data_IF_695293750550
#
_entry.id   IF_695293750550
#
_cell.length_a   1.000
_cell.length_b   1.000
_cell.length_c   1.000
_cell.angle_alpha   90.00
_cell.angle_beta   90.00
_cell.angle_gamma   90.00
#
_symmetry.space_group_name_H-M   'P 1'
#
loop_
_entity.id
_entity.type
_entity.pdbx_description
1 polymer ?
#
# COMPACT_ATOMS: atom_id res chain seq x y z
N UNK A 1 6.64 -50.04 -8.93
CA UNK A 1 6.31 -49.53 -8.06
C UNK A 1 6.38 -48.05 -8.63
N UNK A 2 4.97 -46.76 -8.65
CA UNK A 2 5.01 -45.98 -9.69
C UNK A 2 5.64 -44.55 -8.83
N UNK A 3 6.67 -44.07 -9.52
CA UNK A 3 7.60 -42.99 -9.32
C UNK A 3 6.42 -42.00 -9.14
N UNK A 4 5.86 -40.98 -7.79
CA UNK A 4 5.37 -39.98 -8.02
C UNK A 4 6.23 -38.53 -8.27
N UNK A 5 5.62 -37.62 -8.89
CA UNK A 5 6.46 -36.45 -9.66
C UNK A 5 5.97 -35.52 -8.27
N UNK A 6 6.34 -35.09 -6.87
CA UNK A 6 6.00 -33.95 -6.69
C UNK A 6 6.35 -32.63 -7.26
N UNK A 7 5.29 -32.05 -7.54
CA UNK A 7 4.95 -31.20 -8.47
C UNK A 7 5.70 -29.32 -7.52
N UNK A 8 6.16 -29.30 -7.85
CA UNK A 8 7.35 -27.70 -6.95
C UNK A 8 5.55 -26.72 -7.24
N UNK A 9 5.21 -26.51 -6.83
CA UNK A 9 4.13 -24.83 -7.37
C UNK A 9 5.42 -23.47 -6.96
N UNK A 10 5.90 -22.87 -8.13
CA UNK A 10 6.35 -21.89 -8.27
C UNK A 10 5.40 -20.72 -7.29
N UNK A 11 5.53 -20.60 -6.13
CA UNK A 11 4.81 -18.98 -5.86
C UNK A 11 5.66 -17.78 -7.18
N UNK A 12 4.86 -16.84 -7.45
CA UNK A 12 5.61 -15.96 -8.10
C UNK A 12 4.89 -14.78 -7.69
N UNK A 13 5.81 -13.68 -7.43
CA UNK A 13 5.57 -12.10 -6.74
C UNK A 13 4.63 -11.67 -7.16
N UNK A 14 3.68 -11.49 -6.65
CA UNK A 14 1.91 -11.12 -6.81
C UNK A 14 2.22 -9.00 -6.68
N UNK A 15 1.99 -8.51 -7.57
CA UNK A 15 2.29 -7.21 -7.93
C UNK A 15 0.60 -6.63 -6.96
N UNK A 16 0.69 -6.73 -5.82
CA UNK A 16 -0.31 -5.88 -4.93
C UNK A 16 -0.76 -4.54 -5.67
N UNK A 17 -1.99 -4.41 -6.23
CA UNK A 17 -2.26 -2.27 -5.95
C UNK A 17 -2.21 -2.03 -4.62
N UNK A 18 -1.11 -1.54 -4.37
CA UNK A 18 -1.01 -0.99 -3.42
C UNK A 18 -1.76 0.34 -3.54
N UNK A 19 -2.35 1.54 -2.61
CA UNK A 19 -2.64 2.45 -2.98
C UNK A 19 -2.20 3.46 -1.64
N UNK A 20 -0.96 4.05 -0.94
CA UNK A 20 -1.17 4.64 -0.18
C UNK A 20 -0.10 6.45 -0.49
N UNK A 21 -0.59 7.26 -1.28
CA UNK A 21 -0.23 8.71 -1.32
C UNK A 21 -1.02 9.17 -1.78
N UNK A 22 -1.49 10.41 -0.75
CA UNK A 22 -2.70 11.27 -1.42
C UNK A 22 -3.10 12.39 -2.65
N UNK A 23 -4.20 12.21 -2.17
CA UNK A 23 -5.05 12.51 -4.20
C UNK A 23 -6.50 13.13 -3.10
N UNK A 24 -6.63 14.29 -3.77
CA UNK A 24 -8.37 14.48 -3.64
C UNK A 24 -9.21 13.21 -4.13
N UNK A 25 -10.65 13.37 -3.85
CA UNK A 25 -11.25 12.75 -4.12
C UNK A 25 -12.45 13.33 -3.68
N UNK A 26 -13.66 12.16 -4.16
CA UNK A 26 -15.17 11.95 -3.19
C UNK A 26 -15.50 10.93 -2.05
N UNK A 27 -15.98 10.51 -1.41
CA UNK A 27 -16.23 9.25 -0.76
C UNK A 27 -17.99 9.29 -0.81
N UNK A 28 -18.41 9.29 -1.78
CA UNK A 28 -20.49 8.58 -2.31
C UNK A 28 -20.56 6.90 -1.80
N UNK A 29 -21.93 7.20 -1.74
CA UNK A 29 -22.94 6.08 -2.26
C UNK A 29 -22.15 5.01 -3.42
N UNK A 30 -21.40 5.30 -4.38
CA UNK A 30 -20.41 4.27 -5.06
C UNK A 30 -19.61 4.06 -4.69
N UNK A 31 -18.77 4.55 -4.07
CA UNK A 31 -17.37 4.15 -3.40
C UNK A 31 -16.85 5.40 -3.47
N UNK A 32 -15.17 5.52 -3.63
CA UNK A 32 -14.13 6.40 -3.62
C UNK A 32 -13.65 6.45 -4.82
N UNK A 33 -13.63 7.77 -5.13
CA UNK A 33 -13.08 8.15 -6.42
C UNK A 33 -12.17 9.20 -6.49
N UNK A 34 -10.82 9.15 -6.85
CA UNK A 34 -10.03 9.80 -6.94
C UNK A 34 -10.07 11.14 -7.97
N UNK A 35 -9.99 12.48 -7.69
CA UNK A 35 -9.99 13.41 -8.26
C UNK A 35 -8.46 14.30 -8.96
N UNK A 36 -8.12 14.48 -9.96
CA UNK A 36 -6.92 15.08 -10.26
C UNK A 36 -7.36 16.29 -9.52
N UNK A 37 -6.79 17.36 -9.15
CA UNK A 37 -6.69 19.20 -9.03
C UNK A 37 -5.95 19.92 -10.00
N UNK A 38 -7.26 20.60 -10.41
CA UNK A 38 -5.95 21.84 -11.42
C UNK A 38 -5.53 22.62 -10.61
N UNK A 39 -5.77 23.05 -9.54
CA UNK A 39 -5.72 24.33 -8.73
C UNK A 39 -4.75 24.24 -7.44
N UNK A 40 -4.37 23.52 -6.88
CA UNK A 40 -3.82 22.90 -5.89
C UNK A 40 -2.49 22.00 -6.13
N UNK A 41 -1.00 22.54 -6.13
CA UNK A 41 -0.16 22.13 -6.43
C UNK A 41 0.60 21.59 -5.25
N UNK A 42 1.36 20.38 -5.30
CA UNK A 42 2.51 19.90 -4.71
C UNK A 42 3.64 20.70 -4.37
N UNK A 43 4.42 21.42 -3.93
CA UNK A 43 5.47 22.28 -3.50
C UNK A 43 6.39 20.85 -3.53
N UNK A 44 6.43 20.50 -2.22
CA UNK A 44 7.11 19.43 -2.09
C UNK A 44 7.11 18.36 -1.17
N UNK A 45 7.23 17.03 -1.68
CA UNK A 45 6.78 15.82 -0.78
C UNK A 45 8.42 15.27 0.08
N UNK A 46 8.24 15.14 0.84
CA UNK A 46 9.80 14.54 2.01
C UNK A 46 9.11 13.14 2.61
N UNK A 47 9.79 12.07 2.14
CA UNK A 47 8.81 10.69 2.31
C UNK A 47 10.09 10.08 3.18
N UNK A 48 10.12 9.50 4.30
CA UNK A 48 11.01 9.18 5.17
C UNK A 48 10.57 7.42 5.08
N UNK A 49 11.24 6.67 4.66
CA UNK A 49 10.78 4.97 4.69
C UNK A 49 11.90 4.29 6.00
N UNK A 50 11.43 3.54 6.49
CA UNK A 50 12.06 2.55 7.61
C UNK A 50 11.24 1.36 7.79
N UNK A 51 11.45 0.20 8.19
CA UNK A 51 10.76 -0.50 8.57
C UNK A 51 9.88 -0.91 9.73
N UNK A 52 9.89 0.63 10.80
CA UNK A 52 9.72 0.88 11.64
C UNK A 52 8.91 1.81 11.31
N UNK A 53 8.73 2.57 10.50
CA UNK A 53 8.15 4.47 10.83
C UNK A 53 7.95 4.44 8.83
N UNK A 54 6.69 5.06 8.41
CA UNK A 54 6.84 5.87 7.52
C UNK A 54 6.57 7.17 7.55
N UNK A 55 7.01 8.11 7.27
CA UNK A 55 7.17 9.73 7.70
C UNK A 55 6.99 10.11 6.40
N UNK A 56 5.81 11.00 5.65
CA UNK A 56 5.78 11.79 4.88
C UNK A 56 5.49 13.26 5.39
N UNK A 57 5.90 14.20 4.98
CA UNK A 57 5.91 15.74 5.35
C UNK A 57 5.67 16.49 3.53
N UNK A 58 3.94 16.47 3.46
CA UNK A 58 4.27 17.46 2.02
C UNK A 58 3.65 19.08 2.84
N UNK A 59 4.23 19.65 1.11
CA UNK A 59 3.67 21.49 1.16
C UNK A 59 2.96 21.26 -0.05
N UNK A 60 1.86 21.67 0.03
CA UNK A 60 0.98 22.08 -0.89
C UNK A 60 0.35 23.38 -1.19
N UNK A 61 0.31 24.16 -2.57
CA UNK A 61 0.07 25.29 -2.71
C UNK A 61 -1.24 25.62 -3.32
N UNK A 62 -2.24 26.29 -2.55
CA UNK A 62 -2.95 26.94 -3.98
C UNK A 62 -3.17 28.15 -4.91
N UNK A 63 -2.97 27.78 -5.94
CA UNK A 63 -2.78 28.68 -7.25
C UNK A 63 -3.94 29.59 -7.63
N UNK A 64 -5.07 29.08 -6.44
CA UNK A 64 -6.09 30.22 -6.78
C UNK A 64 -6.32 31.26 -5.94
N UNK A 65 -6.98 32.19 -6.37
CA UNK A 65 -7.60 33.87 -5.88
C UNK A 65 -8.51 33.56 -4.42
N UNK A 66 -9.23 32.48 -4.40
CA UNK A 66 -10.15 31.60 -3.45
C UNK A 66 -9.86 30.65 -2.49
N UNK A 67 -9.69 30.53 -1.20
CA UNK A 67 -10.22 29.13 -0.53
C UNK A 67 -11.00 28.01 -1.51
N UNK A 68 -9.97 26.69 -1.32
CA UNK A 68 -10.17 25.56 -1.62
C UNK A 68 -10.97 24.57 -1.03
N UNK A 69 -11.71 23.79 -0.95
CA UNK A 69 -11.83 22.83 0.18
C UNK A 69 -11.76 21.45 -0.66
N UNK A 70 -11.14 20.84 -0.09
CA UNK A 70 -11.34 19.64 -0.79
C UNK A 70 -11.66 18.26 -0.06
N UNK A 71 -11.95 17.39 0.03
CA UNK A 71 -11.51 15.81 0.74
C UNK A 71 -10.39 15.35 0.25
N UNK A 72 -9.20 14.95 1.14
CA UNK A 72 -8.44 14.20 0.89
C UNK A 72 -8.31 12.87 1.23
N UNK A 73 -7.75 12.08 0.26
CA UNK A 73 -7.96 10.49 0.48
C UNK A 73 -6.62 10.12 0.51
N UNK A 74 -6.24 9.26 1.39
CA UNK A 74 -4.97 8.60 1.89
C UNK A 74 -5.33 7.01 2.15
N UNK A 75 -5.59 6.65 0.91
CA UNK A 75 -5.62 4.92 0.87
C UNK A 75 -4.49 3.89 1.50
N UNK A 76 -4.99 3.00 1.92
CA UNK A 76 -4.02 1.81 2.26
C UNK A 76 -4.26 1.23 1.26
N UNK A 77 -2.76 -0.31 1.05
CA UNK A 77 -3.26 -1.26 0.50
C UNK A 77 -4.19 -2.26 0.22
N UNK A 78 -4.48 -3.08 -0.86
CA UNK A 78 -5.81 -4.15 -0.41
C UNK A 78 -4.92 -5.46 0.24
N UNK A 79 -5.52 -6.32 0.75
CA UNK A 79 -5.06 -7.11 1.83
C UNK A 79 -6.12 -8.44 1.72
N UNK A 80 -5.92 -9.40 1.21
CA UNK A 80 -6.74 -10.25 0.88
C UNK A 80 -7.17 -10.79 2.47
N UNK A 81 -7.99 -11.30 2.78
CA UNK A 81 -9.01 -12.29 3.73
C UNK A 81 -8.34 -13.69 3.39
N UNK A 82 -7.23 -14.02 3.81
CA UNK A 82 -6.32 -14.71 3.79
C UNK A 82 -5.34 -15.12 5.00
N UNK A 83 -5.58 -16.40 5.69
CA UNK A 83 -4.90 -16.82 7.10
C UNK A 83 -3.48 -16.57 7.31
N UNK A 84 -3.06 -16.95 5.76
CA UNK A 84 -1.63 -17.15 5.69
C UNK A 84 -1.21 -15.93 4.75
N UNK A 85 -1.46 -14.36 5.77
CA UNK A 85 -0.75 -13.47 4.90
C UNK A 85 0.52 -13.24 5.26
N UNK A 86 1.23 -12.54 4.34
CA UNK A 86 2.54 -12.24 4.20
C UNK A 86 2.85 -11.09 5.63
N UNK A 87 1.91 -10.64 5.92
CA UNK A 87 2.14 -9.05 6.87
C UNK A 87 2.10 -9.87 8.48
N UNK A 88 2.85 -9.56 9.23
CA UNK A 88 2.45 -9.92 10.68
C UNK A 88 1.47 -8.93 11.68
N UNK A 89 1.65 -7.88 10.88
CA UNK A 89 0.93 -6.47 11.69
C UNK A 89 0.41 -5.55 11.69
N UNK A 90 -0.57 -5.95 10.44
CA UNK A 90 -1.35 -5.19 10.19
C UNK A 90 -2.67 -4.20 10.63
N UNK A 91 -2.77 -5.07 12.03
CA UNK A 91 -3.53 -3.71 12.80
C UNK A 91 -2.65 -2.62 13.31
N UNK A 92 -1.47 -2.68 13.20
CA UNK A 92 -0.74 -2.04 14.34
C UNK A 92 -0.54 -0.75 13.44
N UNK A 93 -0.58 -0.44 12.08
CA UNK A 93 -0.38 0.06 10.93
C UNK A 93 -2.03 0.99 11.11
N UNK A 94 -2.89 0.56 11.55
CA UNK A 94 -4.25 1.04 11.19
C UNK A 94 -4.34 1.95 12.48
N UNK A 95 -3.94 1.49 13.66
CA UNK A 95 -3.32 2.09 14.91
C UNK A 95 -2.62 3.17 15.07
N UNK A 96 -1.28 3.28 14.56
CA UNK A 96 -0.79 3.99 13.78
C UNK A 96 -0.58 5.33 13.51
N UNK A 97 -1.69 4.98 12.54
CA UNK A 97 -1.58 6.36 11.48
C UNK A 97 -2.08 7.63 12.35
N UNK A 98 -1.54 8.52 11.89
CA UNK A 98 -1.79 10.22 12.32
C UNK A 98 -1.64 11.38 11.28
N UNK A 99 -2.37 11.79 11.30
CA UNK A 99 -2.36 12.84 10.36
C UNK A 99 -1.98 14.47 10.99
N UNK A 100 -0.94 15.33 10.38
CA UNK A 100 -0.92 16.34 11.00
C UNK A 100 -0.90 17.63 10.01
N UNK A 101 -2.20 18.60 10.55
CA UNK A 101 -2.41 19.82 9.51
C UNK A 101 -2.13 20.99 10.01
N UNK A 102 -1.05 21.85 9.75
CA UNK A 102 -0.50 23.12 9.39
C UNK A 102 -0.28 23.05 11.59
N UNK A 103 0.78 21.88 11.67
CA UNK A 103 0.89 21.45 13.41
C UNK A 103 -0.39 21.21 14.25
N UNK A 104 -1.79 21.03 13.61
CA UNK A 104 -2.48 20.44 14.54
C UNK A 104 -2.98 19.23 14.17
N UNK A 105 -3.22 17.99 15.21
CA UNK A 105 -3.49 17.05 15.10
C UNK A 105 -4.95 16.84 14.44
N UNK A 106 -5.27 16.25 13.70
CA UNK A 106 -6.65 15.65 13.23
C UNK A 106 -7.22 14.45 13.18
N UNK A 107 -8.12 14.11 13.44
CA UNK A 107 -9.00 12.29 13.24
C UNK A 107 -9.55 12.74 11.92
N UNK A 108 -8.96 11.97 10.99
CA UNK A 108 -9.52 11.18 9.71
C UNK A 108 -10.58 10.55 10.22
N UNK A 109 -11.71 10.88 9.21
CA UNK A 109 -12.49 9.68 8.87
C UNK A 109 -11.72 8.15 8.45
N UNK A 110 -12.17 7.22 8.85
CA UNK A 110 -11.50 5.47 8.11
C UNK A 110 -13.03 5.28 7.43
N UNK A 111 -12.32 4.52 6.15
CA UNK A 111 -13.71 4.21 5.41
C UNK A 111 -12.88 2.55 5.03
N UNK A 112 -13.79 1.64 4.36
CA UNK A 112 -13.50 -0.04 4.45
C UNK A 112 -14.05 -0.27 3.11
N UNK A 113 -13.58 -0.36 2.05
CA UNK A 113 -14.06 -1.73 0.86
C UNK A 113 -14.10 -2.60 1.00
N UNK A 114 -14.85 -3.75 0.31
CA UNK A 114 -14.48 -4.53 0.19
C UNK A 114 -14.18 -5.10 -1.29
N UNK A 115 -13.86 -5.92 -1.79
CA UNK A 115 -13.45 -6.63 -3.41
C UNK A 115 -13.36 -8.16 -3.27
N UNK A 116 -14.14 -8.78 -4.22
CA UNK A 116 -14.00 -10.16 -4.68
C UNK A 116 -13.33 -10.63 -6.40
N UNK A 117 -11.99 -10.88 -6.19
CA UNK A 117 -11.28 -11.35 -7.34
C UNK A 117 -11.35 -12.58 -7.52
N UNK A 118 -11.40 -13.64 -8.03
CA UNK A 118 -11.57 -14.91 -8.19
C UNK A 118 -10.07 -15.42 -8.76
N UNK A 119 -9.43 -14.76 -9.21
CA UNK A 119 -7.63 -15.06 -9.59
C UNK A 119 -6.84 -13.78 -10.00
N UNK A 120 -5.82 -13.82 -10.00
CA UNK A 120 -5.21 -12.02 -11.07
C UNK A 120 -5.25 -11.95 -12.08
N UNK A 121 -6.22 -12.83 -12.97
CA UNK A 121 -6.33 -12.92 -14.33
C UNK A 121 -7.93 -11.96 -14.38
N UNK A 122 -8.39 -12.16 -13.71
CA UNK A 122 -9.95 -11.93 -13.25
C UNK A 122 -10.18 -10.76 -13.11
N UNK A 123 -10.79 -9.91 -13.58
CA UNK A 123 -11.30 -8.50 -12.73
C UNK A 123 -11.63 -8.01 -11.65
N UNK A 124 -11.08 -7.17 -10.56
CA UNK A 124 -11.33 -6.63 -9.20
C UNK A 124 -12.48 -6.32 -9.32
N UNK A 125 -13.69 -6.77 -8.17
CA UNK A 125 -15.13 -6.75 -8.75
C UNK A 125 -15.10 -5.39 -6.86
N UNK A 126 -15.42 -4.64 -6.89
CA UNK A 126 -15.95 -3.90 -5.82
C UNK A 126 -17.41 -4.19 -5.34
N UNK A 127 -17.27 -4.87 -3.96
CA UNK A 127 -18.27 -5.33 -3.57
C UNK A 127 -18.62 -4.86 -2.12
N UNK A 128 -18.21 -3.49 -1.64
CA UNK A 128 -18.50 -2.76 -0.64
C UNK A 128 -19.89 -2.48 -0.14
N UNK A 129 -20.53 -2.36 -1.11
CA UNK A 129 -22.25 -1.91 -1.15
C UNK A 129 -23.20 -2.90 -0.68
N UNK A 130 -22.13 -3.86 -1.68
CA UNK A 130 -23.18 -5.49 -1.61
C UNK A 130 -22.98 -5.87 -0.17
N UNK A 131 -21.57 -5.43 0.22
CA UNK A 131 -21.10 -6.82 2.04
C UNK A 131 -22.15 -6.13 2.81
N UNK A 132 -22.21 -4.86 2.92
CA UNK A 132 -22.88 -4.29 3.74
C UNK A 132 -24.97 -4.63 3.40
N UNK A 133 -25.13 -4.39 2.37
CA UNK A 133 -26.90 -5.14 2.34
C UNK A 133 -26.61 -6.57 2.36
N UNK A 134 -25.81 -7.62 2.22
CA UNK A 134 -25.88 -9.14 2.80
C UNK A 134 -25.58 -9.06 4.70
N UNK A 135 -25.60 -8.28 5.18
CA UNK A 135 -25.10 -7.82 6.72
C UNK A 135 -24.10 -8.41 7.09
N UNK A 136 -22.72 -7.41 6.29
CA UNK A 136 -21.50 -7.57 6.80
C UNK A 136 -21.58 -6.07 7.88
N UNK A 137 -20.82 -6.52 8.86
CA UNK A 137 -20.38 -5.22 9.53
C UNK A 137 -19.41 -4.74 9.33
N UNK A 138 -19.20 -3.22 9.78
CA UNK A 138 -17.57 -2.55 9.23
C UNK A 138 -15.99 -3.54 9.91
N UNK A 139 -16.78 -4.32 11.30
CA UNK A 139 -15.70 -5.11 11.83
C UNK A 139 -15.33 -6.18 10.75
N UNK A 140 -16.50 -7.26 10.29
CA UNK A 140 -16.41 -7.91 9.36
C UNK A 140 -15.68 -7.81 8.43
N UNK A 141 -15.72 -6.88 7.62
CA UNK A 141 -15.55 -5.97 6.40
C UNK A 141 -13.88 -5.84 6.73
N UNK A 142 -13.56 -5.36 7.83
CA UNK A 142 -12.55 -5.07 8.55
C UNK A 142 -11.41 -6.16 8.48
N UNK A 143 -11.71 -7.11 8.72
CA UNK A 143 -11.10 -8.85 9.26
C UNK A 143 -9.64 -8.69 8.65
N UNK A 144 -9.43 -8.29 6.72
CA UNK A 144 -8.63 -8.70 6.49
C UNK A 144 -7.37 -8.18 7.41
N UNK A 145 -7.41 -6.59 7.91
CA UNK A 145 -6.70 -6.30 8.63
C UNK A 145 -6.41 -6.28 10.46
N UNK A 146 -7.81 -6.37 10.73
CA UNK A 146 -7.86 -6.73 12.26
C UNK A 146 -7.83 -8.10 12.79
N UNK A 147 -8.44 -9.37 12.14
CA UNK A 147 -8.28 -10.72 12.10
C UNK A 147 -9.12 -10.71 13.52
N UNK A 148 -10.11 -9.90 12.99
CA UNK A 148 -11.50 -10.14 14.47
C UNK A 148 -12.14 -11.61 14.36
N UNK A 149 -11.58 -12.35 13.39
CA UNK A 149 -12.65 -13.64 13.50
C UNK A 149 -11.88 -14.74 12.25
N UNK A 150 -11.67 -15.89 13.16
CA UNK A 150 -10.38 -16.64 12.02
C UNK A 150 -11.24 -17.72 11.61
N UNK A 151 -12.30 -17.78 11.39
CA UNK A 151 -13.48 -18.86 11.26
C UNK A 151 -13.53 -18.48 9.62
N UNK A 152 -13.21 -18.91 8.17
CA UNK A 152 -13.82 -18.84 7.09
C UNK A 152 -14.85 -19.06 6.88
N UNK A 153 -15.52 -20.14 7.12
CA UNK A 153 -17.20 -20.64 6.96
C UNK A 153 -18.10 -19.70 7.16
N UNK A 154 -17.91 -18.89 8.60
CA UNK A 154 -18.49 -17.42 8.57
C UNK A 154 -18.79 -15.97 7.30
N UNK A 155 -17.48 -16.03 6.81
CA UNK A 155 -17.52 -15.11 5.56
C UNK A 155 -18.36 -15.64 4.20
N UNK A 156 -17.81 -17.48 3.96
CA UNK A 156 -18.63 -18.07 2.92
C UNK A 156 -19.59 -18.15 3.11
N UNK A 157 -20.00 -18.37 3.79
CA UNK A 157 -22.02 -19.06 4.22
C UNK A 157 -22.49 -17.72 3.89
N UNK A 158 -21.99 -16.71 4.48
CA UNK A 158 -22.67 -15.13 4.13
C UNK A 158 -22.84 -14.51 3.25
N UNK A 159 -21.81 -15.10 2.49
CA UNK A 159 -21.86 -14.48 0.72
C UNK A 159 -22.63 -15.23 0.18
N UNK A 160 -22.57 -16.74 0.44
CA UNK A 160 -23.36 -18.03 -0.55
C UNK A 160 -25.01 -17.41 -0.21
N UNK A 161 -25.19 -17.40 1.04
CA UNK A 161 -26.85 -16.81 1.54
C UNK A 161 -27.09 -15.68 1.07
N UNK A 162 -26.15 -14.67 0.45
CA UNK A 162 -27.00 -13.62 0.70
C UNK A 162 -27.43 -12.98 -0.98
N UNK A 163 -28.72 -12.84 -1.08
CA UNK A 163 -29.71 -12.45 -1.83
C UNK A 163 -29.53 -10.83 -2.62
N UNK A 164 -28.30 -10.69 -2.59
CA UNK A 164 -28.08 -9.59 -3.30
C UNK A 164 -27.93 -9.49 -4.60
N UNK A 165 -27.71 -9.06 -5.53
CA UNK A 165 -27.79 -9.35 -7.38
C UNK A 165 -26.50 -9.61 -7.32
N UNK A 166 -25.48 -8.77 -7.51
CA UNK A 166 -24.14 -8.89 -7.78
C UNK A 166 -23.50 -9.57 -7.11
N UNK A 167 -23.45 -10.41 -5.75
CA UNK A 167 -23.12 -11.45 -5.21
C UNK A 167 -23.66 -12.73 -5.46
N UNK A 168 -24.58 -12.86 -6.00
CA UNK A 168 -25.41 -13.26 -6.35
C UNK A 168 -24.68 -14.17 -7.92
N UNK A 169 -24.27 -13.33 -8.74
CA UNK A 169 -23.86 -13.47 -9.63
C UNK A 169 -22.36 -13.72 -9.73
N UNK A 170 -21.84 -12.39 -8.73
CA UNK A 170 -20.23 -13.71 -8.36
C UNK A 170 -20.46 -14.78 -7.48
N UNK A 171 -21.37 -15.54 -7.14
CA UNK A 171 -20.97 -17.04 -6.42
C UNK A 171 -21.48 -17.98 -7.53
N UNK A 172 -21.85 -17.36 -8.60
CA UNK A 172 -22.26 -18.46 -9.55
C UNK A 172 -20.94 -18.74 -10.49
N UNK A 173 -19.73 -18.21 -10.53
CA UNK A 173 -18.64 -18.26 -10.87
C UNK A 173 -17.67 -19.34 -9.96
N UNK A 174 -18.37 -19.91 -8.79
CA UNK A 174 -17.56 -20.16 -7.71
C UNK A 174 -18.11 -21.65 -7.56
N UNK A 175 -17.75 -22.87 -7.71
CA UNK A 175 -18.38 -24.31 -7.40
C UNK A 175 -18.75 -24.22 -5.66
N UNK A 176 -19.32 -25.03 -5.31
CA UNK A 176 -20.07 -25.13 -3.67
C UNK A 176 -19.13 -25.36 -2.70
N UNK A 177 -17.43 -25.55 -3.22
CA UNK A 177 -16.58 -26.16 -2.34
C UNK A 177 -14.96 -25.26 -2.74
N UNK A 178 -15.79 -23.90 -3.53
CA UNK A 178 -14.37 -23.57 -3.81
C UNK A 178 -14.11 -22.09 -3.09
N UNK A 179 -13.42 -22.00 -2.36
CA UNK A 179 -12.74 -20.61 -1.59
C UNK A 179 -13.09 -19.36 -2.31
N UNK A 180 -13.93 -18.79 -1.52
CA UNK A 180 -14.59 -17.23 -2.10
C UNK A 180 -13.16 -16.21 -1.78
N UNK A 181 -12.31 -15.79 -2.19
CA UNK A 181 -11.39 -14.76 -2.18
C UNK A 181 -11.60 -13.05 -2.32
N UNK A 182 -11.34 -12.82 -1.49
CA UNK A 182 -12.12 -11.33 -1.00
C UNK A 182 -11.31 -10.76 -0.30
N UNK A 183 -11.13 -9.13 -0.38
CA UNK A 183 -10.00 -8.57 0.27
C UNK A 183 -10.25 -7.17 0.33
N UNK A 184 -9.56 -6.75 1.74
CA UNK A 184 -10.06 -5.44 1.95
C UNK A 184 -8.97 -4.36 1.95
N UNK A 185 -9.99 -2.89 1.84
CA UNK A 185 -8.90 -1.83 1.45
C UNK A 185 -8.88 -0.85 2.40
N UNK A 186 -8.67 -0.44 3.33
CA UNK A 186 -8.77 0.76 4.31
C UNK A 186 -8.33 2.73 3.31
N UNK A 187 -9.48 3.53 3.66
CA UNK A 187 -9.27 5.05 3.08
C UNK A 187 -9.03 5.75 4.08
N UNK A 188 -8.38 6.47 4.98
CA UNK A 188 -8.33 7.71 5.08
C UNK A 188 -8.79 8.83 4.65
N UNK A 189 -10.10 9.78 5.19
CA UNK A 189 -9.86 11.08 4.91
C UNK A 189 -10.76 12.36 5.56
N UNK A 190 -10.30 13.45 5.25
CA UNK A 190 -10.34 14.31 6.18
C UNK A 190 -11.04 15.29 4.78
N UNK A 191 -11.42 16.37 5.51
CA UNK A 191 -12.11 18.11 4.53
C UNK A 191 -10.60 18.85 5.01
N UNK A 192 -10.33 19.10 4.05
CA UNK A 192 -8.81 20.58 4.19
C UNK A 192 -8.92 21.38 2.94
N UNK A 193 -9.32 22.37 3.54
CA UNK A 193 -9.12 23.97 3.27
C UNK A 193 -8.03 24.35 3.25
N UNK A 194 -7.19 24.74 1.88
CA UNK A 194 -6.11 25.12 1.37
C UNK A 194 -6.73 26.26 0.60
N UNK A 195 -5.83 27.26 2.03
CA UNK A 195 -6.26 29.19 1.85
C UNK A 195 -5.51 29.27 0.56
N UNK A 196 -6.53 30.42 0.05
CA UNK A 196 -6.16 31.20 -1.32
C UNK A 196 -4.57 31.57 -1.06
N UNK A 197 -3.57 31.52 -2.55
CA UNK A 197 -2.35 31.92 -2.41
C UNK A 197 -1.24 31.54 -1.13
N UNK A 198 -2.05 30.51 -0.48
CA UNK A 198 -0.92 30.05 0.81
C UNK A 198 -0.76 28.62 0.99
N UNK A 199 0.20 28.20 1.91
CA UNK A 199 0.74 27.03 1.97
C UNK A 199 -0.10 26.22 2.99
N UNK A 200 -0.10 25.03 2.52
CA UNK A 200 -0.72 24.28 3.51
C UNK A 200 0.62 22.82 3.97
N UNK A 201 0.88 22.69 4.96
CA UNK A 201 1.50 21.86 5.68
C UNK A 201 0.97 20.68 5.89
N UNK A 202 0.79 19.45 5.72
CA UNK A 202 0.25 18.09 5.70
C UNK A 202 1.50 16.82 6.04
N UNK A 203 1.34 16.31 7.34
CA UNK A 203 2.62 14.99 7.80
C UNK A 203 1.59 14.24 8.20
N UNK A 204 1.98 12.57 7.83
CA UNK A 204 1.44 11.72 8.03
C UNK A 204 2.74 10.56 8.87
N UNK A 205 2.19 10.36 9.57
CA UNK A 205 3.24 9.34 10.15
C UNK A 205 2.30 7.79 10.78
N UNK A 206 2.72 6.45 10.48
CA UNK A 206 2.48 5.32 10.54
C UNK A 206 3.49 4.17 10.27
N UNK A 207 3.35 3.13 11.29
CA UNK A 207 4.09 1.97 10.94
C UNK A 207 3.77 1.56 9.51
N UNK A 208 4.67 1.12 8.95
CA UNK A 208 4.64 0.03 7.49
C UNK A 208 4.28 -1.18 7.69
N UNK A 209 3.65 -1.63 6.63
CA UNK A 209 3.30 -2.96 6.15
C UNK A 209 4.72 -3.66 5.84
N UNK A 210 5.28 -4.45 6.60
CA UNK A 210 6.39 -5.08 6.44
C UNK A 210 5.90 -7.13 6.10
N UNK A 211 6.06 -7.13 4.99
CA UNK A 211 6.11 -8.64 4.60
C UNK A 211 7.66 -8.91 4.77
N UNK A 212 7.97 -10.57 3.92
CA UNK A 212 8.89 -10.98 3.50
C UNK A 212 9.02 -12.51 3.88
N UNK A 213 10.49 -13.24 3.27
CA UNK A 213 10.45 -14.39 2.84
C UNK A 213 11.45 -14.90 3.91
N UNK A 214 11.61 -16.00 4.37
CA UNK A 214 12.62 -16.93 5.28
C UNK A 214 13.86 -16.98 4.26
N UNK A 215 13.20 -17.11 3.18
CA UNK A 215 14.76 -17.25 1.99
C UNK A 215 14.58 -15.84 0.55
N UNK A 216 16.18 -15.87 0.39
CA UNK A 216 16.12 -15.00 -1.24
C UNK A 216 16.14 -16.30 -1.87
N UNK A 217 15.80 -16.12 -2.92
CA UNK A 217 15.89 -16.39 -4.38
C UNK A 217 16.37 -15.18 -5.13
N UNK A 218 17.88 -15.30 -5.65
CA UNK A 218 18.18 -13.53 -6.17
C UNK A 218 16.96 -13.58 -7.65
N UNK A 219 17.19 -14.64 -8.31
CA UNK A 219 16.73 -15.01 -9.89
C UNK A 219 14.95 -14.31 -9.38
N UNK A 220 14.32 -15.19 -8.60
CA UNK A 220 13.30 -14.48 -8.86
C UNK A 220 12.76 -13.34 -8.01
N UNK A 221 13.34 -12.63 -7.06
CA UNK A 221 13.07 -11.14 -6.77
C UNK A 221 14.16 -10.23 -6.99
N UNK A 222 14.89 -10.72 -8.39
CA UNK A 222 16.05 -9.06 -8.88
C UNK A 222 15.14 -8.66 -9.62
N UNK A 223 13.93 -8.71 -10.59
CA UNK A 223 13.17 -7.90 -11.42
C UNK A 223 12.56 -6.64 -10.78
N UNK A 224 11.82 -7.48 -9.64
CA UNK A 224 10.98 -6.52 -8.38
C UNK A 224 11.53 -5.88 -7.52
N UNK A 225 12.86 -6.08 -6.92
CA UNK A 225 13.61 -4.94 -6.48
C UNK A 225 14.51 -4.63 -6.61
N UNK A 226 14.94 -4.39 -8.08
CA UNK A 226 16.27 -4.50 -8.79
C UNK A 226 17.25 -4.29 -8.31
N UNK A 227 17.59 -6.13 -7.87
CA UNK A 227 18.98 -6.07 -7.29
C UNK A 227 20.08 -6.30 -8.26
N UNK A 228 20.67 -5.02 -7.99
CA UNK A 228 21.99 -4.26 -8.78
C UNK A 228 23.15 -5.37 -8.69
N UNK A 229 24.57 -5.26 -9.40
CA UNK A 229 25.08 -5.69 -9.45
C UNK A 229 26.26 -5.70 -8.23
N UNK A 230 26.15 -4.42 -7.56
CA UNK A 230 26.85 -3.77 -6.34
C UNK A 230 25.66 -4.85 -5.24
N UNK A 231 24.78 -4.82 -5.23
CA UNK A 231 23.48 -5.03 -3.98
C UNK A 231 24.23 -6.80 -4.44
N UNK A 232 24.04 -7.25 -5.46
CA UNK A 232 24.21 -9.06 -5.42
C UNK A 232 25.93 -9.08 -4.70
N UNK A 233 27.12 -7.89 -5.00
CA UNK A 233 28.30 -8.73 -4.25
C UNK A 233 28.19 -7.84 -2.91
N UNK A 234 27.52 -7.52 -2.56
CA UNK A 234 27.11 -7.29 -0.99
C UNK A 234 26.70 -8.17 -0.23
N UNK A 235 25.75 -9.11 -0.94
CA UNK A 235 25.26 -10.48 -0.46
C UNK A 235 25.98 -11.41 -0.79
N UNK A 236 26.77 -11.94 -1.40
CA UNK A 236 27.87 -12.28 -1.29
C UNK A 236 28.97 -12.65 -0.80
N UNK A 237 29.47 -11.49 -0.58
CA UNK A 237 30.14 -11.43 0.42
C UNK A 237 29.80 -10.93 2.16
N UNK A 238 29.03 -11.32 1.94
CA UNK A 238 28.31 -10.98 3.26
C UNK A 238 27.77 -12.36 3.31
N UNK A 239 27.68 -13.59 2.44
CA UNK A 239 27.38 -15.20 2.28
C UNK A 239 25.53 -14.86 2.67
N UNK A 240 25.09 -14.15 2.33
CA UNK A 240 23.41 -13.52 2.48
C UNK A 240 22.59 -13.90 1.51
N UNK A 241 22.99 -14.66 0.22
CA UNK A 241 22.55 -14.84 -0.74
C UNK A 241 21.26 -15.57 -0.83
N UNK A 242 20.84 -16.38 0.24
CA UNK A 242 19.76 -17.18 0.69
C UNK A 242 19.22 -16.56 2.04
N UNK A 243 19.61 -15.60 2.42
CA UNK A 243 18.96 -14.88 4.32
C UNK A 243 17.60 -14.80 3.80
N UNK A 244 16.91 -14.68 5.19
CA UNK A 244 15.92 -14.25 5.12
C UNK A 244 15.90 -12.65 4.93
N UNK A 245 14.83 -12.47 4.55
CA UNK A 245 14.19 -10.99 4.06
C UNK A 245 13.18 -10.39 4.54
N UNK A 246 12.90 -9.28 4.66
CA UNK A 246 11.70 -8.48 4.95
C UNK A 246 11.38 -7.20 3.49
N UNK A 247 10.44 -7.17 3.23
CA UNK A 247 9.82 -6.20 1.82
C UNK A 247 8.61 -5.63 2.50
N UNK A 248 8.68 -3.99 1.66
CA UNK A 248 7.76 -3.41 1.71
C UNK A 248 7.25 -2.48 0.78
N UNK A 249 6.37 -1.91 0.31
CA UNK A 249 5.91 -1.43 -0.74
C UNK A 249 5.32 0.00 -0.49
N UNK A 250 5.75 1.24 -1.39
CA UNK A 250 5.14 2.59 -1.00
C UNK A 250 4.43 2.87 -2.48
N UNK A 251 3.60 3.49 -2.54
CA UNK A 251 2.76 4.00 -3.97
C UNK A 251 3.35 5.68 -3.61
N UNK A 252 3.68 5.94 -5.13
CA UNK A 252 3.83 7.53 -5.46
C UNK A 252 3.21 8.13 -6.54
N UNK A 253 2.52 6.88 -7.42
CA UNK A 253 1.99 7.26 -8.71
C UNK A 253 0.87 8.20 -8.62
N UNK A 254 -0.33 8.20 -7.13
CA UNK A 254 -0.84 9.05 -6.85
C UNK A 254 -0.81 10.34 -6.56
N UNK A 255 0.64 10.32 -6.39
CA UNK A 255 1.09 11.83 -6.34
C UNK A 255 1.13 12.63 -7.54
N UNK A 256 1.18 12.28 -8.62
CA UNK A 256 0.44 12.48 -10.06
C UNK A 256 -0.74 13.60 -10.53
N UNK A 257 -1.41 13.42 -9.38
CA UNK A 257 -3.24 13.67 -9.96
C UNK A 257 -3.07 15.39 -9.31
N UNK A 258 -2.15 15.63 -8.68
CA UNK A 258 -2.07 17.16 -8.06
C UNK A 258 -1.95 17.89 -9.78
N UNK A 259 -2.06 19.21 -9.27
CA UNK A 259 -1.87 20.59 -10.52
C UNK A 259 -0.44 20.44 -11.42
N UNK A 260 0.02 20.57 -11.13
CA UNK A 260 1.44 20.31 -11.40
C UNK A 260 2.18 19.17 -10.92
N UNK A 261 3.97 18.54 -11.47
CA UNK A 261 4.66 17.96 -11.12
C UNK A 261 5.32 18.47 -9.81
N UNK A 262 5.68 17.88 -8.55
CA UNK A 262 6.13 17.77 -7.47
C UNK A 262 7.14 18.44 -7.74
N UNK A 263 7.30 19.63 -7.02
CA UNK A 263 8.62 20.69 -7.31
C UNK A 263 9.31 20.55 -6.61
N UNK A 264 9.35 19.81 -5.44
CA UNK A 264 10.95 19.09 -4.81
C UNK A 264 10.67 17.81 -4.18
N UNK A 265 10.74 16.52 -4.66
CA UNK A 265 10.39 15.06 -3.46
C UNK A 265 11.81 15.18 -3.27
N UNK A 266 11.77 14.50 -1.87
CA UNK A 266 12.68 14.17 -1.49
C UNK A 266 12.73 12.79 -0.52
N UNK A 267 13.37 11.10 -1.12
CA UNK A 267 12.93 10.59 -0.35
C UNK A 267 14.49 9.44 0.21
N UNK A 268 14.08 9.24 1.74
CA UNK A 268 15.28 8.67 2.35
C UNK A 268 14.56 7.30 3.09
N UNK A 269 15.38 6.12 2.64
CA UNK A 269 15.50 5.27 3.38
C UNK A 269 16.41 4.78 4.10
N UNK A 270 15.82 4.31 5.21
CA UNK A 270 16.54 3.67 6.03
C UNK A 270 16.62 2.42 6.62
N UNK A 271 17.54 1.25 6.04
CA UNK A 271 17.47 -0.08 7.06
C UNK A 271 18.19 -0.01 8.35
N UNK A 272 18.38 -1.49 8.49
CA UNK A 272 19.19 -1.83 9.91
C UNK A 272 20.76 -1.92 10.04
N UNK A 273 21.40 -2.18 10.63
CA UNK A 273 22.72 -1.83 10.46
C UNK A 273 23.24 -2.74 9.76
N UNK A 274 22.55 -4.69 9.97
CA UNK A 274 22.99 -5.45 9.73
C UNK A 274 21.70 -5.67 8.50
N UNK A 275 21.78 -5.18 7.60
CA UNK A 275 21.37 -5.45 6.03
C UNK A 275 21.46 -5.09 4.92
N UNK A 276 20.90 -5.41 4.53
CA UNK A 276 21.47 -4.70 3.00
C UNK A 276 20.20 -4.22 2.38
N UNK A 277 20.22 -3.10 1.76
CA UNK A 277 19.19 -2.81 0.86
C UNK A 277 18.67 -2.39 -0.59
N UNK A 278 17.99 -3.16 -1.35
CA UNK A 278 17.75 -2.79 -2.47
C UNK A 278 16.34 -2.01 -3.26
N UNK A 279 16.03 -1.92 -3.92
CA UNK A 279 14.71 -1.11 -4.79
C UNK A 279 14.97 -0.17 -6.02
N UNK A 280 13.68 -0.42 -6.54
CA UNK A 280 13.69 0.05 -8.02
C UNK A 280 13.86 2.05 -8.13
N UNK A 281 15.38 1.97 -8.48
CA UNK A 281 15.24 3.66 -8.57
C UNK A 281 16.17 3.84 -9.96
N UNK A 282 15.35 4.81 -10.90
CA UNK A 282 16.22 4.49 -11.99
C UNK A 282 17.01 5.74 -11.79
N UNK A 283 17.66 6.58 -10.80
CA UNK A 283 18.26 7.47 -10.52
C UNK A 283 19.50 7.35 -10.01
N UNK A 284 20.23 8.26 -9.88
CA UNK A 284 21.87 7.86 -8.27
C UNK A 284 21.27 8.21 -7.20
N UNK A 285 20.87 7.18 -6.19
CA UNK A 285 20.65 7.14 -4.60
C UNK A 285 21.93 7.54 -3.96
N UNK A 286 21.83 8.51 -3.35
CA UNK A 286 23.63 8.97 -2.47
C UNK A 286 23.26 8.39 -1.10
N UNK A 287 24.27 7.53 -0.64
CA UNK A 287 24.41 6.70 1.04
C UNK A 287 24.92 8.45 1.75
N UNK A 288 24.31 8.52 2.49
CA UNK A 288 24.40 9.69 3.52
C UNK A 288 25.00 9.46 5.32
N UNK A 289 24.18 8.18 5.19
CA UNK A 289 25.05 7.69 6.44
C UNK A 289 25.50 6.30 6.22
N UNK A 290 25.73 5.63 7.50
CA UNK A 290 26.00 3.87 7.25
C UNK A 290 24.80 3.43 6.82
N UNK A 291 23.96 4.13 7.35
CA UNK A 291 22.23 3.12 7.36
C UNK A 291 21.03 3.93 6.43
N UNK A 292 21.50 5.22 5.89
CA UNK A 292 20.77 6.03 5.36
C UNK A 292 20.99 6.01 3.76
N UNK A 293 20.12 6.25 2.75
CA UNK A 293 19.82 6.30 1.82
C UNK A 293 19.22 7.87 1.28
N UNK A 294 19.59 8.49 0.42
CA UNK A 294 18.59 9.93 0.07
C UNK A 294 18.54 10.12 -1.44
N UNK A 295 18.08 10.39 -1.78
CA UNK A 295 17.71 10.98 -3.74
C UNK A 295 16.15 12.20 -3.52
N UNK A 296 17.43 13.29 -4.07
CA UNK A 296 16.27 14.65 -4.52
C UNK A 296 15.87 14.60 -5.75
N UNK A 297 14.50 14.96 -6.19
CA UNK A 297 14.19 15.10 -7.22
C UNK A 297 13.27 16.82 -7.55
N UNK A 298 13.75 17.23 -8.55
CA UNK A 298 12.63 18.66 -8.64
C UNK A 298 12.05 18.62 -10.15
N UNK A 299 10.66 18.54 -10.17
CA UNK A 299 9.58 18.64 -10.72
C UNK A 299 9.47 17.35 -11.69
N UNK A 300 9.30 16.69 -10.27
CA UNK A 300 9.62 15.01 -10.31
C UNK A 300 7.37 14.38 -10.59
N UNK A 301 7.61 13.53 -11.50
CA UNK A 301 6.27 13.46 -12.20
C UNK A 301 6.26 11.50 -11.46
N UNK A 302 6.10 11.24 -10.10
CA UNK A 302 5.63 9.66 -9.86
C UNK A 302 5.57 8.72 -11.17
N UNK A 303 6.15 8.04 -11.56
CA UNK A 303 5.46 6.72 -12.72
C UNK A 303 5.73 5.30 -12.19
N UNK A 304 5.85 4.83 -11.15
CA UNK A 304 6.27 3.71 -10.41
C UNK A 304 6.66 4.08 -9.23
N UNK A 305 5.22 2.51 -8.42
CA UNK A 305 6.23 2.72 -7.17
C UNK A 305 7.39 2.58 -6.44
N UNK A 306 7.39 2.26 -5.07
CA UNK A 306 8.54 2.11 -4.51
C UNK A 306 7.83 0.65 -3.99
N UNK A 307 9.09 -0.55 -4.74
CA UNK A 307 9.22 -1.94 -3.81
C UNK A 307 10.52 -1.75 -2.82
N UNK A 308 10.96 -2.15 -2.04
CA UNK A 308 11.73 -2.48 -1.09
C UNK A 308 12.43 -3.62 -0.87
N UNK A 309 13.48 -3.84 -0.79
CA UNK A 309 13.69 -5.28 0.15
C UNK A 309 14.88 -4.63 0.94
N UNK A 310 14.85 -5.24 2.16
CA UNK A 310 15.62 -5.47 3.32
C UNK A 310 16.37 -6.69 3.73
N UNK A 311 17.69 -7.12 3.02
CA UNK A 311 18.06 -8.38 3.63
C UNK A 311 18.98 -8.61 4.88
N UNK A 312 19.01 -9.71 5.74
CA UNK A 312 19.40 -9.76 6.86
C UNK A 312 20.68 -10.20 6.68
N UNK A 313 22.32 -9.17 6.95
CA UNK A 313 23.39 -10.25 7.12
C UNK A 313 24.03 -10.47 8.13
N UNK A 314 24.60 -11.48 8.10
CA UNK A 314 25.68 -11.50 9.31
C UNK A 314 26.99 -10.91 9.65
#
# INVERSE_FOLDING_TARGET
>A
MKKNAVALVCLAPLSTFSLANDSTGYVGTGGIQYLKNAQIAMQSEDLFISKKLIRVDYVYNNLSKKDITETVLFPLPRIDNFFEADFAHTEQLLKSFKVIVDGKNIKPEMHVRTFIQKDEKSPLIDTTDAFKQCGFSQTDMLNPWARNNDDYEYYQDKLRQCKQPQIQKIMANFQKDDVIPWSSQVIYSWKQTFKANALTKIQHTYQPLVGGSVALYPDEYNQKFCMDAQFKRGLKKASAEHSPFSALSYILRTGANWAKPIEKFKLTIERDKNELVSFCWKWNVEKISPTRFQMIKHNFIPKNDLDIIFVTVK
#
